data_IF_639252207023
#
_entry.id   IF_639252207023
#
_cell.length_a   1.000
_cell.length_b   1.000
_cell.length_c   1.000
_cell.angle_alpha   90.00
_cell.angle_beta   90.00
_cell.angle_gamma   90.00
#
_symmetry.space_group_name_H-M   'P 1'
#
loop_
_entity.id
_entity.type
_entity.pdbx_description
1 polymer ?
#
# COMPACT_ATOMS: atom_id res chain seq x y z
N UNK A 1 9.56 17.16 -8.05
CA UNK A 1 10.68 16.06 -8.42
C UNK A 1 10.02 14.57 -8.12
N UNK A 2 10.93 13.72 -8.59
CA UNK A 2 10.51 12.14 -8.84
C UNK A 2 10.71 11.73 -7.69
N UNK A 3 10.29 10.60 -7.00
CA UNK A 3 10.74 9.97 -5.88
C UNK A 3 11.63 9.71 -6.04
N UNK A 4 13.01 9.51 -5.03
CA UNK A 4 14.15 8.38 -4.73
C UNK A 4 13.53 6.78 -4.52
N UNK A 5 12.12 6.71 -4.43
CA UNK A 5 12.09 5.35 -4.07
C UNK A 5 11.25 4.62 -5.19
N UNK A 6 10.78 5.29 -6.67
CA UNK A 6 10.06 5.31 -7.48
C UNK A 6 8.93 5.51 -7.82
N UNK A 7 8.22 5.22 -8.45
CA UNK A 7 6.87 4.77 -8.51
C UNK A 7 5.80 3.89 -9.09
N UNK A 8 4.44 3.66 -7.88
CA UNK A 8 4.03 2.53 -8.27
C UNK A 8 2.18 2.83 -9.54
N UNK A 9 2.03 2.56 -9.94
CA UNK A 9 0.63 2.80 -11.10
C UNK A 9 -0.07 1.53 -10.70
N UNK A 10 -1.56 2.43 -10.51
CA UNK A 10 -2.77 1.52 -9.66
C UNK A 10 -4.03 2.03 -10.33
N UNK A 11 -4.89 0.71 -10.01
CA UNK A 11 -6.17 1.31 -10.55
C UNK A 11 -7.25 0.92 -9.53
N UNK A 12 -8.23 1.49 -8.87
CA UNK A 12 -9.35 1.34 -7.84
C UNK A 12 -10.53 1.38 -7.91
N UNK A 13 -11.30 1.10 -8.08
CA UNK A 13 -12.49 1.45 -8.13
C UNK A 13 -13.81 0.65 -6.63
N UNK A 14 -14.66 0.94 -6.17
CA UNK A 14 -16.06 0.12 -5.49
C UNK A 14 -16.72 0.10 -6.75
N UNK A 15 -17.09 -1.17 -6.17
CA UNK A 15 -18.43 -2.20 -7.05
C UNK A 15 -19.01 -3.54 -6.32
N UNK A 16 -20.08 -2.85 -6.35
CA UNK A 16 -20.93 -4.18 -5.93
C UNK A 16 -20.90 -4.75 -4.34
N UNK A 17 -20.65 -3.99 -3.09
CA UNK A 17 -20.04 -4.17 -2.12
C UNK A 17 -18.17 -4.54 -1.78
N UNK A 18 -18.18 -4.46 -3.15
CA UNK A 18 -16.64 -5.22 -3.58
C UNK A 18 -15.45 -3.56 -3.75
N UNK A 19 -14.73 -3.93 -3.12
CA UNK A 19 -13.29 -2.57 -3.70
C UNK A 19 -12.47 -3.40 -4.92
N UNK A 20 -12.07 -3.31 -5.66
CA UNK A 20 -11.03 -4.00 -6.51
C UNK A 20 -10.73 -2.96 -6.84
N UNK A 21 -8.84 -3.64 -6.83
CA UNK A 21 -7.56 -2.92 -6.93
C UNK A 21 -6.42 -3.78 -7.55
N UNK A 22 -6.24 -3.13 -8.75
CA UNK A 22 -5.08 -3.44 -9.74
C UNK A 22 -4.02 -2.88 -9.55
N UNK A 23 -2.83 -3.95 -9.22
CA UNK A 23 -1.60 -3.36 -9.33
C UNK A 23 -1.36 -3.69 -10.75
N UNK A 24 -0.34 -2.13 -11.33
CA UNK A 24 0.01 -2.54 -12.66
C UNK A 24 1.16 -2.61 -12.71
N UNK A 25 2.07 -1.51 -12.79
CA UNK A 25 3.69 -2.01 -12.74
C UNK A 25 4.21 -0.80 -11.61
N UNK A 26 5.35 -0.99 -11.06
CA UNK A 26 6.54 -0.02 -10.93
C UNK A 26 6.98 0.34 -11.27
N UNK A 27 7.69 1.92 -11.38
CA UNK A 27 9.25 1.83 -12.25
C UNK A 27 9.91 2.76 -11.04
N UNK A 28 11.58 2.46 -11.67
CA UNK A 28 12.42 3.13 -10.87
C UNK A 28 12.26 2.81 -8.90
N UNK A 29 12.22 1.18 -9.07
CA UNK A 29 12.23 0.79 -7.75
C UNK A 29 13.52 0.42 -7.33
N UNK A 30 14.08 0.83 -5.91
CA UNK A 30 15.71 0.68 -5.28
C UNK A 30 15.83 -0.30 -5.30
N UNK A 31 17.57 -0.59 -6.03
CA UNK A 31 17.84 -1.73 -6.52
C UNK A 31 18.36 -2.18 -4.75
N UNK A 32 18.04 -3.23 -4.51
CA UNK A 32 18.31 -3.68 -3.01
C UNK A 32 18.88 -4.45 -2.81
N UNK A 33 18.70 -5.84 -3.92
CA UNK A 33 19.93 -6.73 -4.15
C UNK A 33 21.88 -6.37 -4.65
N UNK A 34 22.58 -7.00 -4.16
CA UNK A 34 24.30 -6.72 -4.17
C UNK A 34 24.02 -6.78 -5.78
N UNK A 35 23.21 -7.04 -6.54
CA UNK A 35 23.36 -7.41 -8.34
C UNK A 35 23.02 -6.38 -8.67
N UNK A 36 22.84 -4.90 -8.03
CA UNK A 36 22.16 -4.13 -8.28
C UNK A 36 20.39 -3.83 -9.30
N UNK A 37 20.02 -4.62 -8.58
CA UNK A 37 18.38 -5.10 -8.64
C UNK A 37 17.96 -5.24 -7.75
N UNK A 38 16.41 -5.73 -7.51
CA UNK A 38 15.36 -6.37 -6.98
C UNK A 38 14.98 -7.03 -7.58
N UNK A 39 13.80 -8.40 -6.55
CA UNK A 39 13.40 -9.18 -6.80
C UNK A 39 11.17 -8.34 -6.10
N UNK A 40 10.77 -7.86 -6.95
CA UNK A 40 9.94 -6.87 -6.06
C UNK A 40 8.44 -7.37 -6.23
N UNK A 41 7.53 -7.34 -4.94
CA UNK A 41 6.28 -7.69 -5.33
C UNK A 41 5.28 -6.45 -4.37
N UNK A 42 4.40 -6.14 -4.00
CA UNK A 42 3.74 -5.73 -3.33
C UNK A 42 2.29 -6.34 -2.23
N UNK A 43 2.58 -5.69 -1.23
CA UNK A 43 2.05 -5.46 -0.25
C UNK A 43 0.86 -4.95 0.07
N UNK A 44 -0.82 -5.66 -0.14
CA UNK A 44 -1.42 -4.19 -0.32
C UNK A 44 -2.63 -4.52 0.89
N UNK A 45 -2.85 -3.59 1.42
CA UNK A 45 -3.35 -3.35 3.06
C UNK A 45 -4.51 -2.25 3.20
N UNK A 46 -5.79 -2.58 3.90
CA UNK A 46 -6.35 -1.42 4.22
C UNK A 46 -6.05 -0.64 5.22
N UNK A 47 -6.14 0.48 5.60
CA UNK A 47 -6.29 0.98 6.48
C UNK A 47 -7.51 2.23 7.11
N UNK A 48 -8.03 2.39 8.00
CA UNK A 48 -7.11 2.16 9.18
C UNK A 48 -7.79 0.22 9.77
N UNK A 49 -7.05 0.01 9.96
CA UNK A 49 -7.14 -1.92 10.22
C UNK A 49 -8.13 -1.97 11.19
N UNK A 50 -8.53 -0.91 12.21
CA UNK A 50 -9.82 -1.14 13.13
C UNK A 50 -11.15 -1.33 12.55
N UNK A 51 -11.05 -0.53 10.88
CA UNK A 51 -12.26 -0.43 10.20
C UNK A 51 -12.46 -1.74 9.34
N UNK A 52 -11.35 -2.18 8.93
CA UNK A 52 -11.45 -3.32 7.92
C UNK A 52 -10.76 -4.66 8.71
N UNK A 53 -11.22 -5.00 9.75
CA UNK A 53 -10.88 -5.94 10.52
C UNK A 53 -10.69 -7.32 9.94
N UNK A 54 -11.45 -7.76 9.14
CA UNK A 54 -11.84 -8.86 8.11
C UNK A 54 -11.28 -8.53 6.60
N UNK A 55 -10.45 -7.69 6.69
CA UNK A 55 -9.81 -7.60 4.81
C UNK A 55 -8.12 -8.28 5.57
N UNK A 56 -7.76 -9.39 4.87
CA UNK A 56 -6.72 -9.72 5.25
C UNK A 56 -5.56 -8.85 4.30
N UNK A 57 -4.04 -8.58 4.69
CA UNK A 57 -3.48 -8.39 3.44
C UNK A 57 -3.37 -9.39 2.55
N UNK A 58 -3.32 -8.55 1.07
CA UNK A 58 -3.44 -9.69 -0.07
C UNK A 58 -1.38 -9.20 -0.68
N UNK A 59 -1.10 -9.97 -1.71
CA UNK A 59 0.08 -9.50 -2.33
C UNK A 59 0.24 -9.84 -3.49
N UNK A 60 0.91 -9.46 -4.19
CA UNK A 60 1.17 -9.82 -5.42
C UNK A 60 2.26 -11.03 -5.87
N UNK A 61 2.74 -11.38 -7.07
CA UNK A 61 3.61 -12.39 -7.55
C UNK A 61 4.83 -12.12 -7.53
N UNK A 62 6.28 -11.86 -7.26
CA UNK A 62 7.47 -12.12 -6.69
C UNK A 62 8.15 -11.97 -8.58
N UNK A 63 8.52 -10.57 -8.84
CA UNK A 63 8.75 -10.04 -9.82
C UNK A 63 10.56 -10.38 -9.91
N UNK A 64 11.24 -11.31 -10.62
CA UNK A 64 12.44 -11.51 -10.27
C UNK A 64 13.43 -10.10 -11.41
N UNK A 65 14.57 -9.99 -10.41
CA UNK A 65 16.01 -8.93 -10.78
C UNK A 65 15.56 -8.17 -11.94
N UNK A 66 14.14 -7.05 -11.56
CA UNK A 66 13.81 -5.89 -11.88
C UNK A 66 13.66 -4.58 -11.32
N UNK A 67 13.66 -3.52 -11.31
CA UNK A 67 13.79 -2.16 -11.17
C UNK A 67 12.32 -1.84 -11.74
N UNK A 68 11.41 -2.44 -12.82
CA UNK A 68 10.61 -2.04 -13.54
C UNK A 68 9.44 -3.04 -13.47
N UNK A 69 8.97 -3.82 -12.56
CA UNK A 69 8.19 -4.95 -12.49
C UNK A 69 6.71 -4.43 -13.32
N UNK A 70 6.13 -5.60 -13.92
CA UNK A 70 5.25 -5.34 -14.42
C UNK A 70 4.29 -6.15 -13.84
N UNK A 71 3.13 -6.01 -13.06
CA UNK A 71 2.84 -7.19 -11.90
C UNK A 71 1.53 -7.69 -13.08
N UNK A 72 0.32 -6.54 -13.65
CA UNK A 72 -0.97 -6.66 -14.42
C UNK A 72 -1.48 -7.55 -13.28
N UNK A 73 -2.04 -7.48 -11.74
CA UNK A 73 -2.97 -8.02 -10.83
C UNK A 73 -3.86 -7.75 -10.26
N UNK A 74 -4.86 -8.05 -9.97
CA UNK A 74 -6.17 -7.56 -9.69
C UNK A 74 -6.57 -8.40 -8.11
N UNK A 75 -7.33 -7.53 -7.08
CA UNK A 75 -7.71 -7.83 -5.87
C UNK A 75 -9.07 -7.24 -5.94
N UNK A 76 -9.35 -8.45 -4.78
CA UNK A 76 -10.91 -8.07 -4.55
C UNK A 76 -10.93 -8.36 -2.74
N UNK A 77 -11.38 -6.85 -2.14
CA UNK A 77 -11.53 -6.49 -1.01
C UNK A 77 -13.24 -6.25 -0.77
N UNK A 78 -13.80 -7.93 0.40
CA UNK A 78 -15.16 -7.40 0.36
C UNK A 78 -15.13 -6.24 1.74
N UNK A 79 -15.64 -5.03 1.56
CA UNK A 79 -16.23 -3.79 2.31
C UNK A 79 -17.79 -2.72 2.19
N UNK A 80 -17.88 -2.36 2.82
CA UNK A 80 -19.05 -1.77 2.52
C UNK A 80 -18.25 -0.01 2.15
N UNK A 81 -19.56 0.51 1.27
CA UNK A 81 -19.07 1.90 1.15
C UNK A 81 -18.88 2.67 2.27
N UNK A 82 -19.58 2.22 3.42
CA UNK A 82 -19.48 3.12 5.09
C UNK A 82 -18.09 3.52 5.49
N UNK A 83 -17.45 1.87 5.17
CA UNK A 83 -16.15 1.68 5.45
C UNK A 83 -14.83 2.65 4.71
N UNK A 84 -15.62 2.42 3.11
CA UNK A 84 -14.85 3.03 2.56
C UNK A 84 -14.89 4.87 2.72
N UNK A 85 -15.96 5.24 3.00
CA UNK A 85 -16.20 6.78 3.38
C UNK A 85 -15.64 6.93 4.50
N UNK A 86 -15.42 6.21 5.59
CA UNK A 86 -14.45 6.62 7.01
C UNK A 86 -13.95 7.71 6.82
N UNK A 87 -13.30 8.51 7.78
CA UNK A 87 -12.77 9.02 8.00
C UNK A 87 -11.24 8.70 7.97
N UNK A 88 -10.05 9.13 6.78
CA UNK A 88 -8.95 8.35 6.91
C UNK A 88 -8.49 7.48 6.30
N UNK A 89 -9.87 6.46 5.44
CA UNK A 89 -9.78 5.47 5.16
C UNK A 89 -8.59 5.37 3.90
N UNK A 90 -7.98 4.38 3.54
CA UNK A 90 -7.48 4.34 2.59
C UNK A 90 -6.50 3.00 2.07
N UNK A 91 -6.18 2.93 0.97
CA UNK A 91 -5.03 1.66 0.84
C UNK A 91 -3.66 2.19 0.75
N UNK A 92 -3.19 0.99 1.57
CA UNK A 92 -1.47 0.86 1.71
C UNK A 92 -0.60 0.30 0.56
N UNK A 93 0.07 0.64 -0.22
CA UNK A 93 0.53 -0.31 -0.88
C UNK A 93 1.96 -0.12 -0.34
N UNK A 94 2.70 -1.36 -0.24
CA UNK A 94 4.23 -1.58 0.23
C UNK A 94 4.91 -2.35 -0.73
N UNK A 95 6.05 -2.29 -1.73
CA UNK A 95 6.73 -2.23 -2.26
C UNK A 95 8.07 -3.36 -1.44
N UNK A 96 7.86 -4.53 -1.74
CA UNK A 96 9.08 -4.78 -1.00
C UNK A 96 10.07 -5.93 -1.92
N UNK A 97 11.04 -6.26 -1.26
CA UNK A 97 11.93 -7.49 -2.17
C UNK A 97 12.36 -8.52 -1.77
N UNK A 98 12.35 -9.38 -2.20
CA UNK A 98 11.84 -11.03 -2.12
C UNK A 98 13.43 -11.67 -1.94
N UNK A 99 14.07 -11.62 -0.45
CA UNK A 99 14.89 -12.22 -0.08
C UNK A 99 14.95 -14.12 0.04
N UNK A 100 15.86 -15.04 -0.56
CA UNK A 100 15.36 -16.23 -0.25
C UNK A 100 16.06 -16.67 0.65
N UNK A 101 17.06 -15.92 1.64
CA UNK A 101 18.06 -16.53 2.46
C UNK A 101 17.99 -15.68 3.84
N UNK A 102 17.01 -14.28 3.31
CA UNK A 102 17.23 -13.35 4.77
C UNK A 102 15.81 -12.78 4.57
N UNK A 103 15.38 -11.74 5.40
CA UNK A 103 14.44 -11.22 5.41
C UNK A 103 14.17 -9.98 4.70
N UNK A 104 13.07 -10.02 3.98
CA UNK A 104 12.43 -9.33 2.52
C UNK A 104 12.76 -7.56 3.46
N UNK A 105 13.49 -6.94 1.84
CA UNK A 105 14.10 -5.22 2.37
C UNK A 105 12.54 -4.95 1.43
N UNK A 106 12.57 -3.40 2.76
CA UNK A 106 11.82 -2.67 2.16
C UNK A 106 12.02 -1.82 1.45
N UNK A 107 11.39 -1.34 0.05
CA UNK A 107 11.49 -0.96 -1.16
C UNK A 107 10.59 0.83 -1.37
N UNK A 108 9.28 0.41 -0.91
CA UNK A 108 8.60 1.88 -0.35
C UNK A 108 7.27 1.60 -0.19
N UNK A 109 6.62 2.83 0.14
CA UNK A 109 5.13 3.04 0.27
C UNK A 109 4.63 3.75 -0.37
N UNK A 110 3.40 3.36 -0.87
CA UNK A 110 2.58 4.38 -1.30
C UNK A 110 0.84 4.26 -0.63
N UNK A 111 0.17 5.00 -0.83
CA UNK A 111 -1.09 5.36 -0.19
C UNK A 111 -2.06 6.04 -1.16
N UNK A 112 -3.38 5.35 -1.17
CA UNK A 112 -4.25 5.95 -2.04
C UNK A 112 -5.54 5.90 -0.99
N UNK A 113 -6.30 7.46 -1.37
CA UNK A 113 -7.47 7.34 -0.17
C UNK A 113 -8.34 6.92 -0.70
N UNK A 114 -9.63 6.13 -0.04
CA UNK A 114 -10.50 5.19 -0.66
C UNK A 114 -11.55 6.84 -0.67
N UNK A 115 -11.88 7.92 0.02
CA UNK A 115 -13.05 8.46 0.07
C UNK A 115 -12.83 9.28 -1.65
N UNK A 116 -11.89 9.10 -2.55
CA UNK A 116 -11.56 9.31 -3.51
C UNK A 116 -11.78 8.74 -5.28
N UNK A 117 -12.31 7.40 -4.90
CA UNK A 117 -11.98 6.71 -5.71
C UNK A 117 -13.17 6.21 -6.61
N UNK A 118 -13.33 5.87 -7.65
CA UNK A 118 -14.38 5.94 -8.56
C UNK A 118 -15.40 4.59 -8.02
N UNK A 119 -16.97 5.06 -7.92
CA UNK A 119 -17.86 4.17 -7.36
C UNK A 119 -18.01 4.54 -5.55
N UNK A 120 -17.42 5.17 -4.84
CA UNK A 120 -16.99 5.80 -3.43
C UNK A 120 -17.97 7.24 -3.75
N UNK A 121 -16.78 7.96 -4.37
CA UNK A 121 -17.15 9.04 -4.58
C UNK A 121 -18.40 9.68 -5.24
N UNK A 122 -18.43 8.88 -6.40
CA UNK A 122 -19.26 8.89 -7.37
C UNK A 122 -20.55 7.90 -7.28
N UNK A 123 -21.23 7.13 -6.40
CA UNK A 123 -21.84 6.01 -6.07
C UNK A 123 -23.34 5.67 -7.02
N UNK A 124 -23.64 6.58 -7.88
CA UNK A 124 -24.70 6.98 -8.93
C UNK A 124 -24.07 6.96 -10.41
N UNK A 125 -22.73 6.43 -10.59
CA UNK A 125 -22.21 5.88 -11.74
C UNK A 125 -21.98 4.31 -11.76
N UNK A 126 -22.58 3.45 -12.27
CA UNK A 126 -22.16 2.42 -12.74
C UNK A 126 -20.67 2.52 -13.50
N UNK A 127 -19.92 1.43 -13.07
CA UNK A 127 -18.69 1.31 -13.65
C UNK A 127 -18.50 0.38 -14.54
N UNK A 128 -19.85 0.59 -15.61
CA UNK A 128 -20.06 -0.49 -16.68
C UNK A 128 -18.92 0.24 -17.79
N UNK A 129 -18.01 1.49 -17.44
CA UNK A 129 -16.95 1.65 -18.66
C UNK A 129 -15.43 1.72 -18.05
N UNK A 130 -15.02 0.42 -17.71
CA UNK A 130 -13.82 -0.18 -17.04
C UNK A 130 -12.89 0.67 -18.26
N UNK A 131 -13.14 0.71 -19.54
CA UNK A 131 -11.87 1.69 -20.24
C UNK A 131 -11.75 3.11 -20.18
N UNK A 132 -12.82 3.91 -18.97
CA UNK A 132 -12.45 5.24 -18.21
C UNK A 132 -11.69 5.38 -17.41
N UNK A 133 -11.49 4.19 -16.47
CA UNK A 133 -10.66 3.93 -15.23
C UNK A 133 -9.46 4.84 -15.63
N UNK A 134 -8.72 5.73 -14.67
CA UNK A 134 -7.75 6.28 -15.35
C UNK A 134 -6.56 5.66 -14.25
N UNK A 135 -5.56 4.88 -14.85
CA UNK A 135 -4.48 4.74 -14.12
C UNK A 135 -3.62 5.77 -12.86
N UNK A 136 -3.49 5.72 -11.58
CA UNK A 136 -2.83 6.49 -10.60
C UNK A 136 -1.43 6.21 -10.56
N UNK A 137 -0.97 7.37 -10.88
CA UNK A 137 0.73 6.98 -10.60
C UNK A 137 1.29 7.66 -9.23
N UNK A 138 1.66 6.42 -7.65
CA UNK A 138 1.51 7.09 -6.62
C UNK A 138 3.06 7.07 -6.57
N UNK A 139 3.77 7.67 -6.02
CA UNK A 139 5.27 8.27 -5.83
C UNK A 139 5.49 7.57 -4.64
N UNK A 140 6.20 6.33 -4.41
CA UNK A 140 6.78 5.46 -3.41
C UNK A 140 7.21 6.23 -2.55
N UNK A 141 7.41 6.57 -1.44
CA UNK A 141 8.13 7.08 -0.11
C UNK A 141 8.46 5.72 1.05
N UNK A 142 9.13 6.54 1.55
CA UNK A 142 10.17 5.96 2.69
C UNK A 142 10.10 6.94 4.33
N UNK A 143 8.95 7.16 5.46
CA UNK A 143 9.04 7.42 6.29
C UNK A 143 10.22 7.04 6.84
N UNK A 144 11.04 8.17 7.29
CA UNK A 144 12.56 7.94 8.28
C UNK A 144 12.33 8.44 9.27
N UNK A 145 11.59 9.14 9.99
CA UNK A 145 11.65 9.87 11.06
C UNK A 145 11.42 9.25 12.00
N UNK A 146 12.21 8.79 13.17
CA UNK A 146 13.03 8.08 13.84
C UNK A 146 12.41 8.70 14.97
N UNK A 147 11.96 10.03 14.90
CA UNK A 147 12.35 11.08 16.14
C UNK A 147 10.85 11.61 15.76
N UNK A 148 9.74 11.30 15.20
CA UNK A 148 8.29 11.67 14.69
C UNK A 148 8.11 12.26 16.11
N UNK A 149 7.22 12.70 16.33
CA UNK A 149 6.46 13.73 17.94
C UNK A 149 5.36 12.80 17.82
N UNK A 150 4.98 12.79 17.23
CA UNK A 150 3.47 11.28 17.02
C UNK A 150 4.21 9.94 17.36
N UNK A 151 5.42 9.59 16.97
CA UNK A 151 5.33 8.38 17.59
C UNK A 151 6.40 8.25 18.53
N UNK A 152 6.58 9.29 19.04
CA UNK A 152 7.19 9.50 20.50
C UNK A 152 6.10 9.98 21.66
N UNK A 153 4.60 10.54 21.35
CA UNK A 153 3.85 10.59 21.54
C UNK A 153 2.80 9.11 21.87
N UNK A 154 2.96 8.29 21.25
CA UNK A 154 2.27 7.01 21.01
C UNK A 154 3.04 5.99 21.89
N UNK A 155 4.31 6.22 21.93
CA UNK A 155 5.24 5.61 23.14
C UNK A 155 4.73 5.24 24.26
N UNK A 156 4.49 6.53 24.46
CA UNK A 156 4.27 6.68 26.14
C UNK A 156 2.58 6.64 26.25
N UNK A 157 2.49 5.91 25.44
CA UNK A 157 0.76 5.26 25.54
C UNK A 157 0.97 3.72 26.18
N UNK A 158 1.43 3.61 26.90
CA UNK A 158 1.99 2.18 27.56
C UNK A 158 0.40 1.17 27.45
N UNK A 159 -0.73 1.72 28.08
CA UNK A 159 -2.35 1.15 28.34
C UNK A 159 -2.76 1.40 27.10
N UNK A 160 -2.24 1.85 25.65
CA UNK A 160 -3.12 1.55 24.54
C UNK A 160 -2.29 0.30 23.79
N UNK A 161 -2.50 -0.39 23.31
CA UNK A 161 -2.35 -1.88 22.74
C UNK A 161 -2.03 -1.76 21.52
N UNK A 162 -2.92 -0.51 21.01
CA UNK A 162 -2.59 -0.60 19.65
C UNK A 162 -1.54 0.49 19.70
N UNK A 163 -1.33 1.26 20.25
CA UNK A 163 -0.25 2.40 19.86
C UNK A 163 0.82 1.69 20.08
N UNK A 164 0.99 1.09 21.09
CA UNK A 164 1.98 0.05 21.17
C UNK A 164 2.56 -0.72 20.08
N UNK A 165 1.21 -1.46 19.78
CA UNK A 165 1.65 -2.27 18.24
C UNK A 165 2.28 -1.69 16.98
N UNK A 166 1.10 -0.80 17.19
CA UNK A 166 2.12 0.41 15.88
C UNK A 166 3.35 1.19 15.28
N UNK A 167 3.84 1.41 17.02
CA UNK A 167 5.02 1.52 17.46
C UNK A 167 6.25 0.58 17.07
N UNK A 168 5.78 -0.94 17.62
CA UNK A 168 6.87 -1.66 17.24
C UNK A 168 7.17 -1.67 15.80
N UNK A 169 5.78 -1.76 15.31
CA UNK A 169 5.82 -2.30 13.68
C UNK A 169 6.99 -0.81 12.93
N UNK A 170 6.47 -0.11 13.43
CA UNK A 170 7.18 1.08 12.60
C UNK A 170 8.72 1.32 13.11
N UNK A 171 9.10 0.85 14.59
CA UNK A 171 10.23 0.89 14.70
C UNK A 171 11.04 -0.58 13.89
N UNK A 172 10.12 -1.47 14.00
CA UNK A 172 11.18 -2.68 13.29
C UNK A 172 11.58 -2.25 11.99
N UNK A 173 10.75 -1.45 11.16
CA UNK A 173 10.69 -1.08 9.61
C UNK A 173 12.31 0.45 9.64
N UNK A 174 12.30 0.41 11.33
CA UNK A 174 13.80 2.16 11.24
C UNK A 174 15.31 0.50 11.12
N UNK A 175 15.27 -0.12 11.80
CA UNK A 175 16.29 -1.23 12.20
C UNK A 175 16.96 -2.08 10.78
N UNK A 176 16.57 -2.03 9.74
CA UNK A 176 17.02 -2.23 8.54
C UNK A 176 17.58 -1.58 7.88
#
# INVERSE_FOLDING_TARGET
MPSPYGSLAVRAYFNHDSLCVEVLHARDVVPLDPNGFSDPFVVIELLPRRIFLHCMEQQTNVHKRTLHPVFDECFEFSVTLEQCLTEGAMICFTVMDHDVLTANDFGGEAYLALGNIPGVADYSTSVDNFHGLKQIELPLMEQKDKCNPILQILEVRINDKQAQDFVRKQKARFIN
#
